data_IF_795490780880
#
_entry.id   IF_795490780880
#
_cell.length_a   1.000
_cell.length_b   1.000
_cell.length_c   1.000
_cell.angle_alpha   90.00
_cell.angle_beta   90.00
_cell.angle_gamma   90.00
#
_symmetry.space_group_name_H-M   'P 1'
#
loop_
_entity.id
_entity.type
_entity.pdbx_description
1 polymer ?
#
# COMPACT_ATOMS: atom_id res chain seq x y z
N UNK A 1 5.74 -3.73 -6.34
CA UNK A 1 5.24 -4.23 -6.71
C UNK A 1 3.97 -3.92 -7.29
N UNK A 2 4.02 -3.89 -9.11
CA UNK A 2 2.47 -3.10 -9.18
C UNK A 2 1.99 -3.14 -10.70
N UNK A 3 0.88 -3.20 -10.64
CA UNK A 3 -0.02 -3.68 -11.96
C UNK A 3 -1.31 -3.47 -11.82
N UNK A 4 -1.45 -2.82 -13.18
CA UNK A 4 -2.63 -2.31 -13.83
C UNK A 4 -3.47 -3.33 -13.59
N UNK A 5 -4.77 -3.67 -13.28
CA UNK A 5 -6.16 -4.63 -13.41
C UNK A 5 -6.27 -5.33 -14.91
N UNK A 6 -6.20 -4.25 -15.73
CA UNK A 6 -6.37 -4.66 -16.98
C UNK A 6 -5.32 -5.14 -17.77
N UNK A 7 -4.21 -5.07 -17.19
CA UNK A 7 -2.75 -5.37 -17.74
C UNK A 7 -2.42 -6.90 -17.55
N UNK A 8 -3.26 -7.58 -16.28
CA UNK A 8 -2.99 -8.56 -15.22
C UNK A 8 -3.49 -9.54 -16.38
N UNK A 9 -2.98 -10.61 -16.69
CA UNK A 9 -3.45 -11.71 -17.71
C UNK A 9 -4.70 -12.67 -17.64
N UNK A 10 -5.61 -12.95 -18.18
CA UNK A 10 -6.81 -13.77 -17.84
C UNK A 10 -6.39 -15.22 -18.18
N UNK A 11 -6.68 -15.68 -16.46
CA UNK A 11 -6.56 -17.15 -16.04
C UNK A 11 -7.62 -18.31 -16.49
N UNK A 12 -8.87 -17.09 -16.36
CA UNK A 12 -10.00 -18.27 -17.10
C UNK A 12 -10.19 -16.86 -17.58
N UNK A 13 -10.93 -17.03 -18.72
CA UNK A 13 -11.56 -16.43 -20.47
C UNK A 13 -13.03 -17.55 -20.37
N UNK A 14 -13.83 -17.60 -20.07
CA UNK A 14 -15.16 -17.91 -20.51
C UNK A 14 -16.44 -17.62 -20.88
N UNK A 15 -16.98 -17.82 -21.61
CA UNK A 15 -18.38 -16.61 -21.96
C UNK A 15 -19.10 -16.53 -20.66
N UNK A 16 -19.20 -15.16 -20.01
CA UNK A 16 -19.88 -14.47 -18.97
C UNK A 16 -19.04 -14.52 -17.97
N UNK A 17 -17.35 -14.28 -18.04
CA UNK A 17 -16.55 -14.67 -16.86
C UNK A 17 -15.27 -14.54 -17.23
N UNK A 18 -14.69 -13.17 -16.96
CA UNK A 18 -12.93 -13.57 -16.68
C UNK A 18 -12.45 -13.12 -15.37
N UNK A 19 -11.22 -14.01 -15.25
CA UNK A 19 -10.96 -14.31 -13.79
C UNK A 19 -9.12 -13.90 -14.43
N UNK A 20 -8.68 -12.59 -13.37
CA UNK A 20 -7.50 -12.18 -13.77
C UNK A 20 -6.18 -13.02 -12.33
N UNK A 21 -5.28 -13.03 -12.90
CA UNK A 21 -4.39 -13.08 -11.53
C UNK A 21 -2.87 -12.60 -11.96
N UNK A 22 -2.28 -12.28 -11.12
CA UNK A 22 -0.63 -12.11 -11.19
C UNK A 22 -0.30 -13.05 -10.20
N UNK A 23 0.57 -14.16 -10.10
CA UNK A 23 0.87 -14.52 -9.43
C UNK A 23 2.36 -14.04 -8.57
N UNK A 24 2.32 -14.27 -7.33
CA UNK A 24 4.02 -14.16 -6.82
C UNK A 24 3.91 -12.66 -6.06
N UNK A 25 2.82 -12.08 -5.98
CA UNK A 25 2.86 -10.69 -5.14
C UNK A 25 2.77 -10.34 -3.84
N UNK A 26 3.55 -11.02 -3.45
CA UNK A 26 4.19 -10.89 -1.98
C UNK A 26 4.02 -12.20 -1.10
N UNK A 27 4.26 -11.87 -0.20
CA UNK A 27 3.96 -12.89 0.72
C UNK A 27 3.03 -12.16 2.62
N UNK A 28 2.27 -12.96 2.82
CA UNK A 28 2.07 -12.49 4.44
C UNK A 28 2.06 -13.68 5.42
N UNK A 29 3.19 -14.80 4.54
CA UNK A 29 3.82 -15.98 5.73
C UNK A 29 4.50 -15.34 7.03
N UNK A 30 4.38 -15.81 7.78
CA UNK A 30 4.64 -15.44 9.31
C UNK A 30 4.21 -14.72 10.29
N UNK A 31 3.52 -13.75 9.52
CA UNK A 31 2.22 -12.94 10.11
C UNK A 31 1.33 -13.58 10.20
N UNK A 32 0.52 -12.25 11.49
CA UNK A 32 -0.95 -12.85 11.84
C UNK A 32 -2.14 -12.91 11.34
N UNK A 33 -3.15 -12.45 11.82
CA UNK A 33 -4.64 -11.48 11.24
C UNK A 33 -4.37 -10.32 10.23
N UNK A 34 -4.75 -10.53 8.82
CA UNK A 34 -4.41 -9.09 8.36
C UNK A 34 -5.64 -7.98 8.48
N UNK A 35 -5.72 -6.97 8.64
CA UNK A 35 -6.49 -5.53 8.61
C UNK A 35 -6.99 -5.45 7.41
N UNK A 36 -8.37 -5.05 7.16
CA UNK A 36 -8.43 -4.00 6.06
C UNK A 36 -8.76 -3.22 6.02
N UNK A 37 -8.31 -2.11 5.28
CA UNK A 37 -8.01 -0.37 5.42
C UNK A 37 -8.88 0.41 4.27
N UNK A 38 -9.24 1.25 4.97
CA UNK A 38 -9.45 2.44 3.36
C UNK A 38 -8.78 3.71 4.16
N UNK A 39 -7.93 4.09 2.97
CA UNK A 39 -7.49 5.40 3.65
C UNK A 39 -7.60 6.43 2.52
N UNK A 40 -7.95 7.84 2.80
CA UNK A 40 -8.48 8.63 2.17
C UNK A 40 -7.36 9.65 2.47
N UNK A 41 -6.40 10.22 1.35
CA UNK A 41 -5.22 11.01 1.44
C UNK A 41 -5.68 12.82 0.38
N UNK A 42 -5.41 13.34 1.14
CA UNK A 42 -5.59 14.35 -0.07
C UNK A 42 -4.12 15.14 -0.56
N UNK A 43 -4.61 15.74 -1.39
CA UNK A 43 -3.29 16.17 -2.32
C UNK A 43 -1.97 16.70 -1.93
N UNK A 44 -0.77 16.38 -1.62
CA UNK A 44 0.09 17.10 -1.06
C UNK A 44 0.41 16.39 -0.15
N UNK A 45 -0.72 15.60 0.79
CA UNK A 45 -0.52 14.75 1.78
C UNK A 45 1.11 14.20 1.47
N UNK A 46 1.60 13.89 3.09
CA UNK A 46 3.30 13.29 2.92
C UNK A 46 3.12 12.61 4.10
N UNK A 47 3.35 11.49 4.62
CA UNK A 47 3.06 10.88 5.63
C UNK A 47 4.43 10.37 6.56
N UNK A 48 5.50 10.95 5.53
CA UNK A 48 7.14 10.72 5.97
C UNK A 48 7.44 11.12 6.97
N UNK A 49 7.27 12.63 7.57
CA UNK A 49 7.32 13.35 8.96
C UNK A 49 6.56 12.21 10.26
N UNK A 50 5.22 11.50 10.11
CA UNK A 50 4.76 11.41 10.77
C UNK A 50 5.64 9.55 11.19
N UNK A 51 6.41 9.21 10.11
CA UNK A 51 7.32 7.88 10.11
C UNK A 51 8.24 8.28 11.16
N UNK A 52 8.74 9.37 11.49
CA UNK A 52 10.02 9.55 11.74
C UNK A 52 10.16 9.13 13.13
N UNK A 53 11.26 7.88 13.73
CA UNK A 53 11.41 7.41 14.71
C UNK A 53 10.81 6.08 14.69
N UNK A 54 10.59 5.50 13.93
CA UNK A 54 10.55 3.71 13.42
C UNK A 54 11.72 3.82 12.98
N UNK A 55 12.01 2.33 12.55
CA UNK A 55 13.08 2.09 11.63
C UNK A 55 13.36 2.71 10.25
N UNK A 56 14.30 2.76 9.70
CA UNK A 56 15.06 3.44 9.45
C UNK A 56 13.95 4.70 8.71
N UNK A 57 12.90 5.55 9.60
CA UNK A 57 12.21 6.11 9.81
C UNK A 57 10.61 5.88 8.65
N UNK A 58 10.35 4.53 8.57
CA UNK A 58 9.45 4.05 7.09
C UNK A 58 8.55 3.18 7.62
N UNK A 59 7.47 2.79 7.33
CA UNK A 59 6.82 1.96 7.53
C UNK A 59 7.04 0.58 7.40
N UNK A 60 7.28 -0.30 8.30
CA UNK A 60 7.46 -1.67 8.36
C UNK A 60 6.41 -2.56 7.72
N UNK A 61 5.50 -2.84 8.21
CA UNK A 61 4.54 -3.33 7.36
C UNK A 61 4.37 -3.34 6.42
N UNK A 62 4.38 -4.87 5.74
CA UNK A 62 3.43 -4.89 4.03
C UNK A 62 2.57 -4.77 3.94
N UNK A 63 2.07 -3.93 3.05
CA UNK A 63 0.75 -4.00 2.31
C UNK A 63 0.54 -4.29 1.00
N UNK A 64 -0.78 -5.25 0.83
CA UNK A 64 -1.54 -5.54 -0.49
C UNK A 64 -2.71 -4.29 -0.88
N UNK A 65 -2.62 -4.07 -1.97
CA UNK A 65 -4.10 -3.25 -2.29
C UNK A 65 -3.94 -2.99 -3.44
N UNK A 66 -5.58 -1.79 -3.60
CA UNK A 66 -6.01 -0.98 -4.92
C UNK A 66 -6.28 -0.02 -4.75
N UNK A 67 -5.46 1.04 -5.68
CA UNK A 67 -5.74 2.18 -6.26
C UNK A 67 -7.45 1.99 -6.75
N UNK A 68 -8.04 2.88 -5.45
CA UNK A 68 -9.42 3.67 -6.06
C UNK A 68 -9.64 4.88 -6.95
N UNK A 69 -9.00 5.75 -6.35
CA UNK A 69 -9.17 6.90 -7.28
C UNK A 69 -7.46 7.14 -6.82
N UNK A 70 -7.43 8.92 -7.57
CA UNK A 70 -6.13 9.35 -7.65
C UNK A 70 -4.87 8.87 -7.64
N UNK A 71 -3.52 9.21 -7.29
CA UNK A 71 -2.70 8.96 -7.40
C UNK A 71 -1.90 8.88 -6.32
N UNK A 72 -0.28 7.90 -5.74
CA UNK A 72 0.47 8.04 -4.82
C UNK A 72 2.10 7.93 -5.58
N UNK A 73 2.91 8.41 -4.64
CA UNK A 73 4.02 8.37 -5.00
C UNK A 73 4.87 7.40 -3.76
N UNK A 74 5.15 6.70 -3.28
CA UNK A 74 5.53 5.33 -2.90
C UNK A 74 7.60 5.34 -3.06
N UNK A 75 7.92 6.00 -1.70
CA UNK A 75 9.61 5.49 -1.76
C UNK A 75 9.92 4.69 -0.65
N UNK A 76 10.99 4.20 -1.00
CA UNK A 76 11.74 2.88 -0.71
C UNK A 76 12.73 3.53 0.06
N UNK A 77 13.23 2.23 1.18
CA UNK A 77 14.62 2.70 1.97
C UNK A 77 15.93 2.90 0.99
N UNK A 78 15.63 1.65 -0.14
CA UNK A 78 17.05 1.69 -1.08
C UNK A 78 16.83 2.78 -1.62
N UNK A 79 15.91 3.99 -1.86
CA UNK A 79 15.99 5.16 -2.51
C UNK A 79 15.02 5.19 -3.64
N UNK A 80 14.74 3.97 -4.46
CA UNK A 80 13.70 3.89 -4.88
C UNK A 80 12.55 4.02 -5.20
N UNK A 81 11.42 4.88 -5.91
CA UNK A 81 10.08 5.03 -5.70
C UNK A 81 9.33 4.54 -6.78
N UNK A 82 8.31 4.43 -6.77
CA UNK A 82 7.08 4.00 -7.60
C UNK A 82 6.00 4.64 -7.60
N UNK A 83 5.16 5.45 -8.48
CA UNK A 83 3.86 5.65 -8.70
C UNK A 83 2.73 4.71 -8.63
N UNK A 84 1.60 4.52 -8.05
CA UNK A 84 0.66 3.99 -7.84
C UNK A 84 -0.59 4.92 -8.05
N UNK A 85 -1.33 4.53 -9.11
CA UNK A 85 -2.07 4.75 -10.32
C UNK A 85 -4.15 4.66 -9.96
N UNK A 86 -4.93 5.02 -10.62
CA UNK A 86 -6.09 4.27 -10.41
C UNK A 86 -5.51 2.92 -11.26
N UNK A 87 -6.83 2.07 -10.98
CA UNK A 87 -6.63 0.51 -11.39
C UNK A 87 -5.92 -0.05 -10.94
N UNK A 88 -4.52 0.20 -9.92
CA UNK A 88 -3.20 -0.48 -9.65
C UNK A 88 -3.94 -1.61 -8.83
N UNK A 89 -3.46 -3.01 -8.78
CA UNK A 89 -2.95 -3.67 -7.83
C UNK A 89 -1.08 -3.45 -6.97
N UNK A 90 -0.69 -3.45 -6.05
CA UNK A 90 -0.01 -3.54 -5.81
C UNK A 90 0.28 -4.38 -4.01
N UNK A 91 1.98 -4.34 -4.01
CA UNK A 91 2.42 -4.90 -2.89
C UNK A 91 3.53 -4.00 -2.42
N UNK A 92 3.31 -3.21 -1.11
CA UNK A 92 4.64 -2.66 -0.99
C UNK A 92 5.15 -3.27 0.58
N UNK A 93 6.84 -3.69 0.41
CA UNK A 93 7.07 -4.47 1.26
C UNK A 93 7.33 -3.89 2.42
N UNK A 94 8.11 -4.26 3.55
CA UNK A 94 8.51 -3.65 4.58
C UNK A 94 9.30 -2.34 3.94
N UNK A 95 9.53 -1.36 4.90
CA UNK A 95 10.56 0.10 4.55
C UNK A 95 10.28 0.93 3.27
N UNK A 96 9.11 1.23 3.42
CA UNK A 96 8.44 2.10 2.40
C UNK A 96 7.59 3.45 2.80
N UNK A 97 7.54 4.45 2.32
CA UNK A 97 6.60 5.86 3.06
C UNK A 97 5.69 6.18 1.81
N UNK A 98 4.77 6.74 1.90
CA UNK A 98 3.37 7.49 0.99
C UNK A 98 3.57 8.81 0.79
N UNK A 99 3.12 9.43 -0.16
CA UNK A 99 2.81 10.86 -0.05
C UNK A 99 1.71 10.57 -1.42
N UNK A 100 0.73 11.34 -1.64
CA UNK A 100 -0.38 11.88 -2.17
C UNK A 100 -0.07 12.74 -3.20
N UNK A 101 -0.05 12.16 -4.80
CA UNK A 101 -0.07 14.14 -5.60
C UNK A 101 -0.61 14.25 -5.95
N UNK A 102 -2.24 13.53 -5.99
CA UNK A 102 -3.38 13.68 -6.20
C UNK A 102 -4.27 13.39 -4.61
N UNK A 103 -6.03 13.94 -4.64
CA UNK A 103 -6.78 13.32 -4.04
C UNK A 103 -6.38 11.99 -4.14
N UNK A 104 -6.43 10.77 -3.17
CA UNK A 104 -5.80 9.97 -3.14
C UNK A 104 -7.23 8.73 -2.59
N UNK A 105 -7.98 7.75 -3.24
CA UNK A 105 -7.92 6.45 -2.50
C UNK A 105 -7.76 5.20 -2.62
N UNK A 106 -7.83 4.35 -1.29
CA UNK A 106 -6.74 3.71 -1.18
C UNK A 106 -7.13 2.43 -0.53
N UNK A 107 -7.58 0.97 -1.45
CA UNK A 107 -7.54 0.10 -0.21
C UNK A 107 -6.44 -0.72 0.04
N UNK A 108 -6.49 -1.15 1.90
CA UNK A 108 -4.64 -1.44 1.64
C UNK A 108 -5.61 -3.00 2.77
N UNK A 109 -4.40 -4.01 2.65
CA UNK A 109 -4.68 -5.20 3.84
C UNK A 109 -3.20 -4.99 3.98
N UNK A 110 -3.20 -5.72 5.15
CA UNK A 110 -2.11 -5.27 6.10
C UNK A 110 -1.95 -6.38 7.27
N UNK A 111 -0.48 -6.63 7.39
CA UNK A 111 -0.61 -7.61 8.97
C UNK A 111 -1.41 -6.39 10.02
N UNK A 112 -2.36 -7.02 10.81
CA UNK A 112 -3.11 -5.79 11.55
C UNK A 112 -1.98 -5.46 12.64
N UNK A 113 -1.05 -6.42 13.37
CA UNK A 113 -0.22 -6.44 14.41
C UNK A 113 0.53 -5.24 14.01
N UNK A 114 1.41 -5.24 12.74
CA UNK A 114 2.50 -4.35 12.63
C UNK A 114 2.37 -3.07 11.89
N UNK A 115 1.25 -3.27 11.33
CA UNK A 115 0.14 -1.84 10.85
C UNK A 115 -0.27 -1.24 12.19
N UNK A 116 -0.99 -1.74 13.03
CA UNK A 116 -1.30 -1.45 13.95
C UNK A 116 -0.53 -0.79 14.96
N UNK A 117 0.81 -0.80 14.76
CA UNK A 117 2.00 -0.35 15.58
C UNK A 117 2.67 0.96 15.12
N UNK A 118 2.65 0.71 13.63
CA UNK A 118 2.68 1.90 13.19
C UNK A 118 1.98 2.95 13.21
N UNK A 119 0.51 2.78 12.95
CA UNK A 119 -0.90 3.48 13.48
C UNK A 119 -0.18 4.32 14.85
N UNK A 120 -0.72 3.92 15.26
CA UNK A 120 -0.25 3.98 17.02
C UNK A 120 1.01 4.84 17.09
N UNK A 121 2.34 4.87 16.41
CA UNK A 121 3.31 5.42 16.29
C UNK A 121 2.69 6.83 15.34
N UNK A 122 2.33 7.11 14.21
CA UNK A 122 1.58 7.93 13.94
C UNK A 122 0.51 8.80 14.94
N UNK A 123 -0.29 8.29 15.42
CA UNK A 123 -1.35 8.78 16.54
C UNK A 123 -0.55 9.44 17.44
N UNK A 124 0.61 9.14 17.98
CA UNK A 124 1.32 9.49 19.04
C UNK A 124 2.05 10.78 18.30
N UNK A 125 2.70 10.41 17.36
CA UNK A 125 3.20 12.02 16.39
C UNK A 125 2.52 13.14 16.36
N UNK A 126 0.99 13.09 16.13
CA UNK A 126 0.07 14.08 15.94
C UNK A 126 -0.28 14.77 16.91
N UNK A 127 -0.22 13.65 18.36
CA UNK A 127 -0.24 14.39 19.61
C UNK A 127 0.46 14.98 20.24
N UNK A 128 1.69 15.30 19.76
CA UNK A 128 3.06 15.60 20.30
C UNK A 128 3.03 16.92 19.90
#
# INVERSE_FOLDING_TARGET
MRISKVDIPARIDAPGAVARQAPDFGSASGFGSLGAEHISLGAGTDIAPLLVGLDDDHCQAPHWGYMQAGSVVVSYTDGSEETCSVDDLFYWPPGHSVRAVEDAEVILFSPQAEHGAVLDHMIARMGA
#
